data_IF_612478115183
#
_entry.id   IF_612478115183
#
_cell.length_a   1.000
_cell.length_b   1.000
_cell.length_c   1.000
_cell.angle_alpha   90.00
_cell.angle_beta   90.00
_cell.angle_gamma   90.00
#
_symmetry.space_group_name_H-M   'P 1'
#
loop_
_entity.id
_entity.type
_entity.pdbx_description
1 polymer ?
#
# COMPACT_ATOMS: atom_id res chain seq x y z
N UNK A 1 17.25 -26.36 12.07
CA UNK A 1 16.82 -27.68 12.54
C UNK A 1 15.78 -28.01 11.75
N UNK A 2 15.54 -28.92 10.78
CA UNK A 2 14.34 -29.01 10.11
C UNK A 2 13.79 -30.44 9.75
N UNK A 3 12.34 -30.71 9.88
CA UNK A 3 11.47 -31.88 9.86
C UNK A 3 10.27 -31.65 8.59
N UNK A 4 11.11 -32.86 7.66
CA UNK A 4 10.12 -33.22 6.39
C UNK A 4 8.48 -33.51 6.46
N UNK A 5 7.76 -33.03 6.44
CA UNK A 5 6.29 -33.63 6.49
C UNK A 5 5.90 -34.36 5.12
N UNK A 6 5.04 -35.34 5.05
CA UNK A 6 4.50 -36.39 4.19
C UNK A 6 3.01 -35.70 4.03
N UNK A 7 2.79 -35.53 2.90
CA UNK A 7 1.46 -35.37 2.71
C UNK A 7 0.68 -36.59 1.92
N UNK A 8 -0.75 -36.78 3.27
CA UNK A 8 -1.27 -38.08 3.38
C UNK A 8 -2.41 -37.91 2.65
N UNK A 9 -3.11 -36.11 2.76
CA UNK A 9 -4.04 -36.53 1.96
C UNK A 9 -4.63 -34.86 1.72
N UNK A 10 -5.28 -34.69 0.58
CA UNK A 10 -5.54 -33.67 0.05
C UNK A 10 -7.27 -33.37 0.11
N UNK A 11 -8.18 -33.16 1.17
CA UNK A 11 -9.07 -33.05 1.68
C UNK A 11 -10.07 -31.99 0.81
N UNK A 12 -9.12 -30.85 0.62
CA UNK A 12 -9.82 -30.11 -0.80
C UNK A 12 -9.40 -28.85 -1.03
N UNK A 13 -9.70 -28.14 -1.81
CA UNK A 13 -8.76 -27.33 -2.26
C UNK A 13 -7.85 -26.03 -1.65
N UNK A 14 -8.48 -26.06 -0.59
CA UNK A 14 -7.55 -25.29 0.72
C UNK A 14 -7.51 -26.02 1.78
N UNK A 15 -7.27 -27.42 1.98
CA UNK A 15 -6.92 -28.23 3.10
C UNK A 15 -6.17 -29.41 2.54
N UNK A 16 -4.70 -29.79 2.89
CA UNK A 16 -3.72 -30.63 3.49
C UNK A 16 -4.17 -31.54 4.78
N UNK A 17 -4.10 -32.70 5.00
CA UNK A 17 -3.15 -33.39 5.77
C UNK A 17 -1.96 -33.78 5.60
N UNK A 18 -1.44 -33.42 6.85
CA UNK A 18 0.18 -33.31 7.05
C UNK A 18 0.85 -34.03 8.04
N UNK A 19 1.60 -35.39 7.79
CA UNK A 19 1.82 -35.85 8.80
C UNK A 19 3.26 -35.84 9.36
N UNK A 20 3.82 -35.50 10.13
CA UNK A 20 5.32 -35.14 10.47
C UNK A 20 5.53 -36.25 11.40
N UNK A 21 6.81 -36.92 11.80
CA UNK A 21 7.35 -38.07 12.34
C UNK A 21 8.24 -37.27 13.21
N UNK A 22 7.65 -36.56 14.76
CA UNK A 22 8.79 -36.13 15.87
C UNK A 22 9.15 -37.08 16.34
N UNK A 23 10.60 -36.58 16.74
CA UNK A 23 11.48 -37.16 17.78
C UNK A 23 11.33 -36.94 18.87
N UNK A 24 11.62 -38.32 19.88
CA UNK A 24 11.47 -38.11 21.30
C UNK A 24 11.74 -37.03 22.24
N UNK A 25 12.51 -36.78 21.94
CA UNK A 25 13.40 -35.06 22.12
C UNK A 25 13.88 -34.12 21.20
N UNK A 26 13.40 -32.81 21.88
CA UNK A 26 13.49 -31.68 20.85
C UNK A 26 14.75 -31.08 21.11
N UNK A 27 15.41 -30.10 20.11
CA UNK A 27 16.78 -29.72 20.50
C UNK A 27 16.75 -28.13 20.87
N UNK A 28 15.99 -28.18 22.38
CA UNK A 28 15.55 -27.12 22.71
C UNK A 28 15.78 -27.02 24.38
N UNK A 29 16.13 -26.06 25.07
CA UNK A 29 16.19 -26.09 27.14
C UNK A 29 15.17 -25.59 27.00
N UNK A 30 14.21 -25.20 26.06
CA UNK A 30 12.95 -25.22 26.59
C UNK A 30 11.91 -25.72 26.76
N UNK A 31 11.06 -25.57 27.92
CA UNK A 31 10.12 -26.55 27.68
C UNK A 31 9.19 -26.78 26.64
N UNK A 32 8.50 -25.67 26.21
CA UNK A 32 7.86 -25.34 25.00
C UNK A 32 8.55 -24.79 23.70
N UNK A 33 8.71 -25.63 22.84
CA UNK A 33 9.38 -25.26 21.59
C UNK A 33 8.27 -24.95 20.20
N UNK A 34 9.12 -24.04 19.53
CA UNK A 34 7.90 -23.34 18.82
C UNK A 34 8.52 -23.79 17.36
N UNK A 35 7.72 -23.90 16.47
CA UNK A 35 8.13 -24.40 15.08
C UNK A 35 7.47 -23.65 14.24
N UNK A 36 7.81 -23.22 12.87
CA UNK A 36 7.64 -22.70 12.07
C UNK A 36 7.31 -23.56 10.76
N UNK A 37 5.79 -23.20 10.43
CA UNK A 37 5.42 -24.13 9.23
C UNK A 37 5.82 -23.77 8.07
N UNK A 38 6.86 -24.35 7.18
CA UNK A 38 7.08 -23.73 5.57
C UNK A 38 6.27 -24.84 4.66
N UNK A 39 5.26 -24.57 3.82
CA UNK A 39 5.15 -25.21 2.46
C UNK A 39 5.30 -24.65 1.41
N UNK A 40 6.19 -25.61 0.37
CA UNK A 40 6.55 -24.84 -1.00
C UNK A 40 5.96 -26.12 -1.84
N UNK A 41 5.48 -25.37 -3.24
CA UNK A 41 4.80 -25.98 -4.43
C UNK A 41 5.57 -24.92 -5.49
N UNK A 42 5.77 -25.83 -6.52
CA UNK A 42 6.14 -25.56 -8.07
C UNK A 42 5.40 -24.01 -8.61
N UNK A 43 3.54 -24.07 -8.35
CA UNK A 43 3.40 -22.98 -9.01
C UNK A 43 3.19 -21.82 -8.08
N UNK A 44 3.38 -21.64 -6.77
CA UNK A 44 2.76 -20.76 -6.02
C UNK A 44 4.34 -20.24 -4.99
N UNK A 45 5.58 -21.13 -5.04
CA UNK A 45 6.53 -21.33 -4.50
C UNK A 45 6.28 -21.60 -3.17
N UNK A 46 7.26 -20.89 -2.20
CA UNK A 46 7.61 -21.14 -0.83
C UNK A 46 6.46 -20.31 0.20
N UNK A 47 5.46 -21.22 1.14
CA UNK A 47 5.05 -20.07 2.06
C UNK A 47 5.67 -20.49 3.56
N UNK A 48 6.29 -19.12 4.59
CA UNK A 48 6.19 -19.41 6.14
C UNK A 48 4.87 -19.04 6.96
N UNK A 49 4.64 -19.96 7.56
CA UNK A 49 3.70 -19.74 8.56
C UNK A 49 4.59 -19.50 10.09
N UNK A 50 5.13 -18.90 10.61
CA UNK A 50 6.06 -18.40 11.63
C UNK A 50 4.84 -18.93 13.09
N UNK A 51 5.90 -19.76 13.87
CA UNK A 51 4.61 -19.94 14.96
C UNK A 51 3.50 -21.13 15.07
N UNK A 52 3.96 -21.76 13.95
CA UNK A 52 2.23 -22.60 13.71
C UNK A 52 2.10 -23.88 14.90
N UNK A 53 3.11 -24.51 15.32
CA UNK A 53 2.86 -25.10 15.80
C UNK A 53 3.66 -25.07 17.30
N UNK A 54 3.58 -25.28 18.48
CA UNK A 54 4.13 -25.44 20.05
C UNK A 54 3.97 -27.09 20.52
N UNK A 55 5.03 -27.10 21.03
CA UNK A 55 5.46 -28.98 21.39
C UNK A 55 5.91 -28.48 22.46
N UNK A 56 4.89 -29.19 24.01
CA UNK A 56 5.85 -29.42 25.25
C UNK A 56 6.54 -30.42 24.96
N UNK A 57 7.80 -30.41 26.06
CA UNK A 57 8.81 -31.51 25.73
C UNK A 57 8.22 -31.15 27.53
N UNK A 58 8.41 -32.78 28.07
CA UNK A 58 8.56 -33.34 29.70
C UNK A 58 9.68 -33.22 29.79
N UNK A 59 10.84 -33.89 29.07
CA UNK A 59 12.49 -34.11 28.70
C UNK A 59 12.95 -33.53 28.29
N UNK A 60 13.86 -32.35 28.69
CA UNK A 60 14.91 -31.52 28.46
C UNK A 60 16.37 -31.98 28.13
N UNK A 61 16.62 -32.54 26.77
CA UNK A 61 18.40 -33.13 26.50
C UNK A 61 18.24 -32.79 25.09
N UNK A 62 18.78 -31.40 25.07
CA UNK A 62 19.41 -30.80 23.82
C UNK A 62 20.29 -31.48 23.43
N UNK A 63 21.49 -32.04 23.71
CA UNK A 63 22.48 -32.08 22.91
C UNK A 63 22.43 -33.75 22.67
N UNK A 64 22.00 -34.64 23.39
CA UNK A 64 21.22 -35.79 22.99
C UNK A 64 20.09 -35.96 21.95
N UNK A 65 19.01 -34.95 21.68
CA UNK A 65 18.19 -34.58 20.70
C UNK A 65 19.25 -34.06 19.43
N UNK A 66 20.10 -33.25 19.40
CA UNK A 66 20.86 -32.66 18.44
C UNK A 66 21.88 -34.15 17.82
N UNK A 67 22.14 -35.26 18.44
CA UNK A 67 22.72 -36.32 17.93
C UNK A 67 21.75 -36.93 17.04
N UNK A 68 20.77 -36.89 17.47
CA UNK A 68 20.13 -38.41 16.80
C UNK A 68 18.50 -37.75 15.86
N UNK A 69 18.74 -36.03 15.79
CA UNK A 69 17.90 -35.12 14.98
C UNK A 69 18.11 -35.39 13.10
N UNK A 70 17.30 -36.39 12.99
CA UNK A 70 16.95 -36.41 11.48
C UNK A 70 16.86 -34.79 10.79
N UNK A 71 17.82 -34.52 10.51
CA UNK A 71 18.29 -33.45 9.71
C UNK A 71 17.42 -33.54 8.13
N UNK A 72 16.54 -33.53 7.98
CA UNK A 72 15.72 -33.20 6.44
C UNK A 72 16.72 -32.06 5.70
N UNK A 73 17.03 -32.38 4.51
CA UNK A 73 17.86 -31.36 4.17
C UNK A 73 16.77 -30.36 3.55
N UNK A 74 16.38 -29.12 3.70
CA UNK A 74 15.64 -28.00 2.74
C UNK A 74 16.10 -28.53 1.88
N UNK A 75 15.57 -28.58 0.61
CA UNK A 75 15.93 -28.46 -0.68
C UNK A 75 16.01 -27.16 -1.37
N UNK A 76 16.54 -26.53 -2.21
CA UNK A 76 16.41 -25.59 -2.89
C UNK A 76 14.43 -24.57 -2.94
N UNK A 77 14.24 -24.27 -1.98
CA UNK A 77 12.88 -23.64 -2.05
C UNK A 77 12.56 -23.05 -3.26
N UNK A 78 11.48 -23.75 -3.51
CA UNK A 78 10.99 -22.92 -5.24
C UNK A 78 10.75 -21.34 -4.71
N UNK A 79 11.94 -20.59 -5.48
CA UNK A 79 12.08 -19.51 -5.96
C UNK A 79 10.98 -19.22 -7.01
N UNK A 80 9.67 -18.64 -7.10
CA UNK A 80 9.09 -17.96 -8.22
C UNK A 80 10.13 -17.12 -9.11
N UNK A 81 10.22 -17.87 -10.51
CA UNK A 81 10.74 -17.12 -11.44
C UNK A 81 9.89 -16.86 -12.57
N UNK A 82 9.53 -15.14 -11.94
CA UNK A 82 8.56 -14.72 -13.45
C UNK A 82 7.39 -13.99 -12.72
N UNK A 83 6.43 -13.52 -12.97
CA UNK A 83 5.60 -12.30 -12.45
C UNK A 83 4.27 -13.83 -12.94
N UNK A 84 3.74 -14.56 -11.91
CA UNK A 84 2.32 -14.93 -12.49
C UNK A 84 1.09 -14.63 -11.89
N UNK A 85 -0.15 -15.11 -12.54
CA UNK A 85 -1.19 -14.87 -11.69
C UNK A 85 -2.53 -16.06 -12.14
N UNK A 86 -2.75 -15.66 -10.84
CA UNK A 86 -3.40 -15.25 -9.65
C UNK A 86 -2.35 -15.40 -8.91
N UNK A 87 -1.39 -14.18 -8.70
CA UNK A 87 0.07 -14.25 -7.43
C UNK A 87 -0.72 -14.40 -6.21
N UNK A 88 0.00 -15.77 -5.32
CA UNK A 88 -0.71 -16.25 -4.08
C UNK A 88 0.34 -15.58 -2.70
N UNK A 89 1.10 -15.25 -2.67
CA UNK A 89 2.17 -15.27 -1.88
C UNK A 89 1.70 -13.38 -1.66
N UNK A 90 1.06 -13.50 -0.13
CA UNK A 90 0.38 -12.51 0.64
C UNK A 90 2.18 -11.56 0.73
N UNK A 91 2.85 -11.67 1.25
CA UNK A 91 4.28 -10.90 1.91
C UNK A 91 5.16 -10.51 0.29
N UNK A 92 4.99 -11.01 -0.24
CA UNK A 92 5.76 -10.53 -2.24
C UNK A 92 4.70 -9.27 -2.34
N UNK A 93 3.12 -9.87 -2.71
CA UNK A 93 2.32 -8.96 -3.33
C UNK A 93 2.29 -7.73 -2.48
N UNK A 94 1.84 -7.54 -0.90
CA UNK A 94 2.32 -6.62 0.09
C UNK A 94 4.05 -5.55 -0.04
N UNK A 95 4.78 -6.16 -0.32
CA UNK A 95 5.67 -5.33 -1.02
C UNK A 95 5.47 -4.85 -2.28
N UNK A 96 5.32 -5.51 -2.85
CA UNK A 96 4.83 -5.06 -4.47
C UNK A 96 3.77 -4.13 -4.77
N UNK A 97 2.89 -3.78 -3.51
CA UNK A 97 1.92 -3.68 -3.66
C UNK A 97 2.33 -2.14 -3.34
N UNK A 98 3.13 -2.34 -2.06
CA UNK A 98 4.31 -0.94 -1.83
C UNK A 98 4.64 -0.18 -3.01
N UNK A 99 5.67 -0.46 -3.82
CA UNK A 99 5.81 0.46 -4.93
C UNK A 99 4.94 1.35 -5.87
N UNK A 100 4.00 0.69 -6.39
CA UNK A 100 2.60 1.13 -6.84
C UNK A 100 1.77 2.11 -5.54
N UNK A 101 0.96 1.46 -4.59
CA UNK A 101 0.08 1.85 -3.92
C UNK A 101 0.58 3.00 -3.45
N UNK A 102 1.24 3.04 -2.38
CA UNK A 102 2.00 3.80 -1.24
C UNK A 102 2.57 4.89 -2.09
N UNK A 103 3.14 4.69 -3.64
CA UNK A 103 4.12 5.48 -4.20
C UNK A 103 3.19 6.71 -4.75
N UNK A 104 1.92 5.83 -4.78
CA UNK A 104 0.48 6.95 -5.54
C UNK A 104 0.22 7.99 -4.99
N UNK A 105 -0.15 7.46 -3.77
CA UNK A 105 -0.34 8.31 -2.32
C UNK A 105 0.64 9.52 -1.90
N UNK A 106 2.06 9.04 -2.04
CA UNK A 106 2.74 10.13 -2.07
C UNK A 106 2.75 11.06 -3.04
N UNK A 107 2.71 10.80 -4.38
CA UNK A 107 2.67 11.43 -5.06
C UNK A 107 1.71 12.48 -5.69
N UNK A 108 0.12 12.17 -4.54
CA UNK A 108 -0.60 12.69 -4.76
C UNK A 108 -0.53 13.72 -3.85
N UNK A 109 0.16 13.22 -2.58
CA UNK A 109 -0.05 14.12 -1.79
C UNK A 109 0.76 15.57 -2.13
N UNK A 110 1.84 15.02 -2.54
CA UNK A 110 3.34 16.25 -3.57
C UNK A 110 2.24 17.21 -4.38
N UNK A 111 1.61 16.39 -5.62
CA UNK A 111 0.93 17.26 -6.26
C UNK A 111 -0.07 18.13 -6.21
N UNK A 112 -0.48 17.71 -4.99
CA UNK A 112 -1.46 18.48 -3.89
C UNK A 112 -1.49 19.52 -2.93
N UNK A 113 0.18 19.29 -2.84
CA UNK A 113 0.75 20.83 -1.75
C UNK A 113 1.57 21.96 -2.78
N UNK A 114 1.56 21.38 -4.57
CA UNK A 114 2.26 22.04 -5.51
C UNK A 114 0.60 23.18 -5.90
N UNK A 115 -0.42 22.01 -5.85
CA UNK A 115 -1.55 22.84 -6.18
C UNK A 115 -2.26 24.25 -5.28
N UNK A 116 -2.03 23.82 -3.78
CA UNK A 116 -2.15 24.65 -2.73
C UNK A 116 -1.24 25.80 -2.60
N UNK A 117 -0.28 25.57 -3.52
CA UNK A 117 1.03 26.66 -3.77
C UNK A 117 0.37 27.87 -5.11
N UNK A 118 -0.17 27.02 -5.83
CA UNK A 118 -0.78 27.93 -6.79
C UNK A 118 -2.40 28.36 -6.75
N UNK A 119 -2.67 27.82 -5.57
CA UNK A 119 -4.19 28.33 -5.09
C UNK A 119 -4.12 29.57 -3.99
N UNK A 120 -3.08 29.97 -3.62
CA UNK A 120 -2.47 30.95 -2.49
C UNK A 120 -1.82 31.67 -3.61
N UNK A 121 -1.22 31.98 -4.39
CA UNK A 121 -0.93 32.57 -5.70
C UNK A 121 -1.63 33.21 -6.52
N UNK A 122 -3.10 32.71 -6.82
CA UNK A 122 -4.29 32.68 -7.16
C UNK A 122 -5.06 33.63 -6.66
N UNK A 123 -5.20 33.15 -5.35
CA UNK A 123 -5.85 34.42 -4.51
C UNK A 123 -5.06 35.76 -4.17
N UNK A 124 -3.26 35.60 -4.48
CA UNK A 124 -2.78 37.08 -4.08
C UNK A 124 -2.58 37.95 -4.85
N UNK A 125 -2.74 37.30 -6.30
CA UNK A 125 -2.25 37.57 -7.51
C UNK A 125 -3.15 37.79 -8.69
N UNK A 126 -4.29 36.60 -8.48
CA UNK A 126 -5.63 37.04 -9.68
C UNK A 126 -5.15 36.69 -11.14
N UNK A 127 -3.76 35.78 -11.28
CA UNK A 127 -3.55 35.03 -12.18
C UNK A 127 -4.68 33.58 -13.14
N UNK A 128 -4.92 33.91 -13.67
CA UNK A 128 -6.51 32.99 -14.19
C UNK A 128 -5.00 31.37 -14.59
N UNK A 129 -3.76 32.09 -15.14
CA UNK A 129 -2.94 30.49 -15.47
C UNK A 129 -2.63 29.92 -14.05
N UNK A 130 -2.32 30.51 -12.87
CA UNK A 130 -2.18 30.28 -11.87
C UNK A 130 -3.53 28.97 -11.00
N UNK A 131 -5.48 29.35 -11.21
CA UNK A 131 -5.93 28.53 -11.39
C UNK A 131 -6.34 27.55 -12.18
N UNK A 132 -5.80 27.71 -13.64
CA UNK A 132 -5.93 26.25 -14.39
C UNK A 132 -4.83 25.29 -13.79
N UNK A 133 -3.24 25.99 -13.58
CA UNK A 133 -2.51 24.93 -12.69
C UNK A 133 -2.52 24.14 -11.75
N UNK A 134 -3.55 24.85 -10.86
CA UNK A 134 -4.05 24.43 -9.58
C UNK A 134 -5.30 23.25 -9.84
N UNK A 135 -6.51 23.86 -10.69
CA UNK A 135 -6.95 22.84 -10.83
C UNK A 135 -6.43 21.22 -11.80
N UNK A 136 -5.51 21.36 -12.77
CA UNK A 136 -4.69 20.71 -13.37
C UNK A 136 -4.32 19.53 -12.75
N UNK A 137 -3.26 20.18 -11.28
CA UNK A 137 -2.60 19.53 -10.49
C UNK A 137 -3.28 18.47 -9.55
N UNK A 138 -4.55 19.30 -8.95
CA UNK A 138 -5.58 18.53 -8.35
C UNK A 138 -6.53 17.46 -9.23
N UNK A 139 -6.70 17.70 -10.29
CA UNK A 139 -7.12 16.50 -11.31
C UNK A 139 -6.44 15.46 -11.57
N UNK A 140 -5.02 15.42 -11.39
CA UNK A 140 -4.23 14.20 -11.33
C UNK A 140 -3.87 13.75 -9.89
N UNK A 141 -3.79 14.44 -9.21
CA UNK A 141 -3.58 13.94 -8.13
C UNK A 141 -5.07 12.96 -7.52
N UNK A 142 -6.30 13.47 -7.56
CA UNK A 142 -7.17 12.55 -7.39
C UNK A 142 -7.72 11.66 -8.21
N UNK A 143 -6.92 11.25 -9.67
CA UNK A 143 -6.35 10.41 -10.67
C UNK A 143 -5.57 9.64 -9.54
N UNK A 144 -5.02 9.81 -9.37
CA UNK A 144 -4.07 9.15 -8.34
C UNK A 144 -4.47 8.69 -7.13
N UNK A 145 -5.16 9.19 -6.43
CA UNK A 145 -5.90 8.87 -5.14
C UNK A 145 -6.79 7.63 -5.80
N UNK A 146 -7.78 7.84 -6.47
CA UNK A 146 -8.46 6.36 -7.44
C UNK A 146 -7.62 5.49 -7.66
N UNK A 147 -6.39 5.34 -8.48
CA UNK A 147 -5.54 4.29 -8.58
C UNK A 147 -4.89 3.90 -7.15
N UNK A 148 -4.86 4.94 -6.21
CA UNK A 148 -4.06 3.92 -5.10
C UNK A 148 -5.57 3.66 -4.25
N UNK A 149 -6.78 4.00 -4.33
CA UNK A 149 -7.90 3.27 -3.79
C UNK A 149 -8.31 2.04 -4.97
N UNK A 150 -8.02 1.98 -6.09
CA UNK A 150 -7.93 0.59 -6.60
C UNK A 150 -7.22 -0.10 -6.42
N UNK A 151 -5.52 0.20 -6.28
CA UNK A 151 -4.91 -1.03 -6.01
C UNK A 151 -4.39 -1.57 -4.50
N UNK A 152 -4.92 -0.81 -3.52
CA UNK A 152 -5.21 -0.95 -1.95
C UNK A 152 -6.55 -1.80 -1.96
N UNK A 153 -8.10 -1.70 -2.95
CA UNK A 153 -8.85 -2.77 -2.42
C UNK A 153 -8.09 -3.91 -3.46
N UNK A 154 -7.43 -4.18 -4.55
CA UNK A 154 -7.15 -5.53 -5.05
C UNK A 154 -6.00 -6.14 -3.62
N UNK A 155 -5.67 -5.41 -3.25
CA UNK A 155 -4.42 -5.79 -2.54
C UNK A 155 -5.17 -6.50 -0.79
N UNK A 156 -6.37 -5.96 -0.53
CA UNK A 156 -7.34 -6.01 0.57
C UNK A 156 -8.33 -7.16 0.14
N UNK A 157 -8.70 -7.64 -0.73
CA UNK A 157 -9.41 -8.82 -1.29
C UNK A 157 -8.04 -9.71 -1.29
N UNK A 158 -7.01 -10.02 -1.36
CA UNK A 158 -6.18 -11.09 -1.55
C UNK A 158 -5.72 -11.35 -0.33
N UNK A 159 -5.66 -10.25 0.43
CA UNK A 159 -5.30 -9.92 1.97
C UNK A 159 -6.40 -10.72 2.81
N UNK A 160 -7.08 -9.90 2.86
CA UNK A 160 -7.77 -9.85 4.02
C UNK A 160 -9.25 -10.24 3.19
N UNK A 161 -9.33 -10.95 2.21
CA UNK A 161 -10.54 -11.63 1.44
C UNK A 161 -11.57 -10.91 1.22
N UNK A 162 -11.72 -9.24 1.15
CA UNK A 162 -12.93 -8.53 0.85
C UNK A 162 -12.03 -7.49 0.26
N UNK A 163 -12.81 -6.66 -0.65
CA UNK A 163 -12.85 -5.32 -1.35
C UNK A 163 -12.09 -4.61 -0.18
N UNK A 164 -13.09 -4.42 0.62
CA UNK A 164 -13.32 -3.11 1.60
C UNK A 164 -13.46 -3.89 3.31
N UNK A 165 -12.78 -2.94 3.83
CA UNK A 165 -13.71 -3.27 5.57
C UNK A 165 -13.43 -1.97 6.39
N UNK A 166 -14.45 -1.99 7.49
CA UNK A 166 -14.76 -0.58 8.15
C UNK A 166 -13.20 -0.11 9.20
N UNK A 167 -11.90 -0.88 8.44
CA UNK A 167 -10.78 -0.08 8.90
C UNK A 167 -10.79 1.43 8.44
N UNK A 168 -10.16 2.10 9.91
CA UNK A 168 -9.87 3.49 10.01
C UNK A 168 -9.10 3.83 8.79
N UNK A 169 -8.15 3.12 8.59
CA UNK A 169 -7.42 4.28 7.28
C UNK A 169 -8.06 4.16 6.13
N UNK A 170 -8.78 3.33 5.72
CA UNK A 170 -9.90 2.85 4.33
C UNK A 170 -10.64 3.86 5.23
N UNK A 171 -11.23 4.37 5.44
CA UNK A 171 -12.24 4.82 5.55
C UNK A 171 -12.15 6.20 5.57
N UNK A 172 -11.01 6.66 6.29
CA UNK A 172 -10.90 8.41 6.21
C UNK A 172 -10.02 8.81 4.95
N UNK A 173 -9.18 7.77 3.95
CA UNK A 173 -8.85 7.84 3.05
C UNK A 173 -10.44 7.97 2.06
N UNK A 174 -10.68 7.25 2.20
CA UNK A 174 -12.12 7.28 1.62
C UNK A 174 -12.70 9.16 1.50
N UNK A 175 -12.95 9.13 2.81
CA UNK A 175 -13.20 11.07 3.24
C UNK A 175 -12.63 11.79 2.82
N UNK A 176 -11.44 11.82 2.74
CA UNK A 176 -10.52 13.06 2.44
C UNK A 176 -10.47 12.61 0.80
N UNK A 177 -10.79 11.39 -0.08
CA UNK A 177 -11.38 11.40 -1.45
C UNK A 177 -12.37 12.11 -1.82
N UNK A 178 -13.61 11.85 -1.16
CA UNK A 178 -14.70 12.10 -1.12
C UNK A 178 -14.85 14.08 -1.05
N UNK A 179 -13.74 14.24 -0.30
CA UNK A 179 -13.45 15.87 0.04
C UNK A 179 -13.09 16.45 -1.25
N UNK A 180 -11.86 16.19 -1.87
CA UNK A 180 -11.27 16.44 -3.21
C UNK A 180 -12.46 16.31 -4.42
N UNK A 181 -13.23 15.02 -4.22
CA UNK A 181 -14.48 15.08 -4.92
C UNK A 181 -15.44 16.22 -5.44
N UNK A 182 -15.70 16.21 -3.63
CA UNK A 182 -16.41 17.78 -3.94
C UNK A 182 -15.73 18.98 -4.42
N UNK A 183 -14.59 19.24 -4.56
CA UNK A 183 -13.78 20.41 -5.02
C UNK A 183 -14.14 20.48 -6.85
N UNK A 184 -14.60 19.51 -7.44
CA UNK A 184 -15.19 19.11 -9.17
C UNK A 184 -16.65 19.43 -9.41
N UNK A 185 -17.21 19.28 -8.25
CA UNK A 185 -18.67 19.54 -7.79
C UNK A 185 -18.50 20.99 -7.94
N UNK A 186 -17.84 21.89 -6.96
CA UNK A 186 -17.74 23.39 -6.18
C UNK A 186 -17.37 23.22 -7.65
N UNK A 187 -16.46 23.65 -8.41
CA UNK A 187 -15.66 24.00 -9.40
C UNK A 187 -16.97 23.99 -10.37
N UNK A 188 -18.10 22.90 -10.73
CA UNK A 188 -19.18 22.89 -11.69
C UNK A 188 -20.28 23.48 -11.69
N UNK A 189 -20.20 23.92 -9.85
CA UNK A 189 -21.41 25.00 -9.98
C UNK A 189 -21.27 26.81 -10.44
N UNK A 190 -20.10 27.00 -10.75
CA UNK A 190 -20.22 28.63 -10.90
C UNK A 190 -19.92 28.71 -12.31
N UNK A 191 -20.41 29.74 -13.09
CA UNK A 191 -20.58 30.11 -14.60
C UNK A 191 -19.20 30.82 -14.53
N UNK A 192 -19.34 31.69 -13.48
CA UNK A 192 -18.42 33.42 -13.37
C UNK A 192 -17.46 32.55 -13.02
N UNK A 193 -15.86 32.92 -13.73
CA UNK A 193 -14.73 31.94 -13.77
C UNK A 193 -14.07 32.89 -12.60
N UNK A 194 -14.36 34.24 -12.01
CA UNK A 194 -13.85 34.69 -10.92
C UNK A 194 -14.08 34.31 -9.84
N UNK A 195 -15.44 34.02 -9.50
CA UNK A 195 -15.81 33.40 -8.54
C UNK A 195 -15.90 32.15 -8.05
N UNK A 196 -15.82 31.77 -9.39
CA UNK A 196 -15.12 29.86 -9.57
C UNK A 196 -13.87 29.27 -8.84
N UNK A 197 -12.56 30.67 -9.56
CA UNK A 197 -11.76 30.37 -9.21
C UNK A 197 -11.25 30.62 -8.16
N UNK A 198 -11.89 31.49 -7.73
CA UNK A 198 -11.21 32.00 -6.05
C UNK A 198 -12.31 30.89 -4.76
N UNK A 199 -13.06 30.51 -5.11
CA UNK A 199 -14.16 29.71 -4.26
C UNK A 199 -13.46 28.61 -4.33
N UNK A 200 -13.04 27.61 -5.65
CA UNK A 200 -12.15 26.56 -5.19
C UNK A 200 -10.47 26.68 -4.63
N UNK A 201 -9.82 27.96 -4.66
CA UNK A 201 -8.45 27.66 -4.35
C UNK A 201 -8.75 27.88 -2.68
N UNK A 202 -9.87 28.50 -2.25
CA UNK A 202 -10.50 28.63 -0.75
C UNK A 202 -10.60 27.34 -0.67
N UNK A 203 -11.25 27.06 -0.58
CA UNK A 203 -11.71 25.00 -0.89
C UNK A 203 -10.51 23.99 -1.43
N UNK A 204 -9.33 24.11 -1.69
CA UNK A 204 -8.36 23.45 -2.05
C UNK A 204 -7.30 23.63 -0.66
N UNK A 205 -6.59 24.95 -0.33
CA UNK A 205 -6.35 25.09 1.02
C UNK A 205 -7.05 24.23 2.25
N UNK A 206 -8.10 24.63 2.03
CA UNK A 206 -8.95 23.95 3.35
C UNK A 206 -8.98 22.40 3.63
N UNK A 207 -9.18 21.59 2.29
CA UNK A 207 -9.06 20.36 1.71
C UNK A 207 -7.72 19.65 1.70
N UNK A 208 -6.96 20.40 1.41
CA UNK A 208 -5.61 19.78 1.65
C UNK A 208 -4.79 19.65 3.59
N UNK A 209 -5.43 20.52 4.06
CA UNK A 209 -5.15 20.74 5.60
C UNK A 209 -5.69 19.63 6.32
N UNK A 210 -7.05 18.79 5.51
CA UNK A 210 -8.05 18.03 6.15
C UNK A 210 -7.01 16.34 6.84
N UNK A 211 -5.87 16.42 5.70
CA UNK A 211 -4.81 15.58 5.37
C UNK A 211 -4.16 15.27 6.88
N UNK A 212 -4.07 16.25 7.50
CA UNK A 212 -3.48 16.00 8.37
C UNK A 212 -3.97 15.06 9.84
N UNK A 213 -5.32 15.98 10.49
CA UNK A 213 -6.01 14.62 10.91
C UNK A 213 -6.86 13.61 10.31
N UNK A 214 -7.19 13.60 9.27
CA UNK A 214 -8.00 12.69 8.67
C UNK A 214 -6.74 11.65 8.41
N UNK A 215 -5.53 11.78 7.38
CA UNK A 215 -4.62 10.66 7.28
C UNK A 215 -3.70 10.29 8.28
N UNK A 216 -3.34 11.36 8.90
CA UNK A 216 -1.94 10.83 9.89
C UNK A 216 -1.87 11.06 11.26
N UNK A 217 -3.51 11.84 12.14
CA UNK A 217 -3.77 11.84 12.98
C UNK A 217 -4.67 10.49 13.56
N UNK A 218 -5.86 10.38 13.03
CA UNK A 218 -6.67 9.93 13.45
C UNK A 218 -6.98 7.94 12.97
N UNK A 219 -6.18 8.14 12.02
CA UNK A 219 -5.68 6.40 12.00
C UNK A 219 -4.52 6.42 13.12
N UNK A 220 -4.12 6.84 14.02
CA UNK A 220 -2.89 6.43 15.01
C UNK A 220 -3.32 6.26 16.55
N UNK A 221 -4.75 6.96 16.62
CA UNK A 221 -5.59 7.08 17.96
C UNK A 221 -6.39 5.67 18.03
N UNK A 222 -6.38 4.97 17.01
CA UNK A 222 -7.39 3.54 16.93
C UNK A 222 -6.51 2.40 16.04
N UNK A 223 -6.52 1.09 16.45
CA UNK A 223 -6.13 -0.30 16.12
C UNK A 223 -6.76 0.02 14.70
N UNK A 224 -5.73 -0.44 13.59
CA UNK A 224 -6.02 -0.67 12.19
C UNK A 224 -5.62 -1.79 11.79
N UNK A 225 -6.09 -2.68 11.12
CA UNK A 225 -5.71 -4.25 10.27
C UNK A 225 -4.26 -3.46 9.11
N UNK A 226 -4.42 -2.56 8.99
CA UNK A 226 -3.46 -1.81 7.38
C UNK A 226 -1.61 -1.53 7.83
N UNK A 227 -1.00 -2.42 7.55
CA UNK A 227 0.36 -2.00 7.43
C UNK A 227 1.01 -0.75 8.30
N UNK A 228 1.75 -0.66 8.60
CA UNK A 228 2.49 0.70 8.52
C UNK A 228 1.41 1.64 10.38
N UNK A 229 0.77 0.89 11.48
CA UNK A 229 0.47 1.66 12.08
C UNK A 229 0.63 2.26 13.09
N UNK A 230 2.07 1.39 13.44
CA UNK A 230 2.81 2.28 14.32
C UNK A 230 4.01 3.49 13.77
N UNK A 231 3.93 3.71 12.59
CA UNK A 231 4.86 4.44 11.75
C UNK A 231 4.50 5.10 10.60
N UNK A 232 4.91 5.88 9.89
CA UNK A 232 4.53 6.48 8.68
C UNK A 232 5.34 5.28 7.03
N UNK A 233 4.44 4.46 6.47
CA UNK A 233 4.97 3.69 5.43
C UNK A 233 5.90 4.25 4.91
N UNK A 234 7.03 3.59 4.42
CA UNK A 234 8.17 3.82 3.70
C UNK A 234 9.35 4.88 4.54
N UNK A 235 9.09 5.49 5.32
CA UNK A 235 9.66 6.37 5.95
C UNK A 235 10.49 5.55 7.55
N UNK A 236 9.73 4.85 8.29
CA UNK A 236 9.86 3.95 9.36
C UNK A 236 11.42 3.00 8.97
N UNK A 237 12.42 2.79 9.50
CA UNK A 237 13.43 1.94 10.17
C UNK A 237 13.21 0.59 9.83
N UNK A 238 11.80 -0.03 10.43
CA UNK A 238 11.57 -1.46 10.18
C UNK A 238 10.37 -1.64 9.05
N UNK A 239 9.95 -0.38 8.33
CA UNK A 239 8.97 -0.57 6.86
C UNK A 239 9.31 -1.43 5.68
N UNK A 240 10.82 -0.11 6.12
CA UNK A 240 11.28 -0.82 4.66
C UNK A 240 13.16 -1.27 4.76
N UNK A 241 13.33 -2.19 4.46
CA UNK A 241 14.73 -1.90 4.43
C UNK A 241 15.68 -1.24 3.01
N UNK A 242 17.09 -1.13 2.94
CA UNK A 242 17.63 -0.39 2.40
C UNK A 242 17.61 -0.75 0.76
N UNK A 243 17.39 -1.82 0.42
CA UNK A 243 17.64 -2.41 -0.74
C UNK A 243 15.83 -2.10 -1.19
N UNK A 244 14.78 -2.17 -0.69
CA UNK A 244 13.80 -1.62 -0.88
C UNK A 244 13.42 -0.15 -1.23
N UNK A 245 14.09 0.25 -0.03
CA UNK A 245 14.38 1.76 0.05
C UNK A 245 14.99 2.40 -1.47
N UNK A 246 15.81 1.69 -2.00
CA UNK A 246 16.47 2.11 -3.19
C UNK A 246 15.46 2.48 -4.60
N UNK A 247 14.44 1.23 -4.45
CA UNK A 247 13.42 1.45 -5.46
C UNK A 247 12.20 2.35 -5.35
N UNK A 248 11.83 2.34 -3.50
CA UNK A 248 10.60 3.00 -3.60
C UNK A 248 10.67 4.77 -3.69
N UNK A 249 11.95 5.27 -3.16
CA UNK A 249 11.91 6.36 -3.06
C UNK A 249 12.04 6.86 -5.37
N UNK A 250 12.96 6.12 -5.72
CA UNK A 250 12.61 6.38 -7.27
C UNK A 250 11.43 5.91 -7.69
N UNK A 251 10.39 5.10 -7.26
CA UNK A 251 8.77 5.09 -7.52
C UNK A 251 8.33 6.33 -7.26
N UNK A 252 8.17 6.80 -5.80
CA UNK A 252 7.46 8.40 -5.58
C UNK A 252 7.99 9.38 -6.65
N UNK A 253 9.64 9.40 -6.58
CA UNK A 253 9.87 10.78 -7.98
C UNK A 253 9.43 10.65 -9.34
N UNK A 254 9.51 9.12 -9.88
CA UNK A 254 9.06 8.54 -10.91
C UNK A 254 7.27 8.77 -11.17
N UNK A 255 6.53 8.38 -10.53
CA UNK A 255 5.30 9.17 -10.20
C UNK A 255 5.37 10.61 -10.17
N UNK A 256 5.58 11.20 -9.38
CA UNK A 256 5.34 12.49 -8.94
C UNK A 256 6.13 13.19 -10.20
N UNK A 257 6.93 13.03 -11.26
CA UNK A 257 7.49 13.67 -12.57
C UNK A 257 6.17 13.61 -13.61
N UNK A 258 5.45 11.55 -13.51
CA UNK A 258 4.84 11.60 -14.76
C UNK A 258 3.08 12.52 -14.14
N UNK A 259 3.02 12.64 -12.64
CA UNK A 259 2.16 13.30 -12.38
C UNK A 259 2.17 14.83 -13.06
N UNK A 260 3.53 15.40 -12.63
CA UNK A 260 3.41 16.83 -13.55
C UNK A 260 3.51 17.18 -14.73
N UNK A 261 4.10 16.10 -15.10
CA UNK A 261 4.08 16.37 -17.02
C UNK A 261 2.80 16.04 -17.55
N UNK A 262 1.88 15.11 -16.76
CA UNK A 262 0.12 15.24 -16.85
C UNK A 262 -0.46 16.20 -16.82
N UNK A 263 -0.38 16.70 -15.53
CA UNK A 263 -0.82 18.19 -15.19
C UNK A 263 -0.02 19.28 -15.93
N UNK A 264 1.32 19.36 -16.63
CA UNK A 264 1.65 20.24 -17.49
C UNK A 264 1.11 20.42 -19.00
N UNK A 265 0.48 18.62 -19.60
CA UNK A 265 -0.38 18.61 -20.53
C UNK A 265 -2.04 19.24 -20.25
N UNK A 266 -2.45 18.85 -19.38
CA UNK A 266 -3.64 19.18 -19.24
C UNK A 266 -3.84 20.72 -18.99
N UNK A 267 -3.07 21.57 -18.28
CA UNK A 267 -2.74 22.84 -18.30
C UNK A 267 -2.96 23.38 -19.94
N UNK A 268 -1.89 22.71 -20.63
CA UNK A 268 -1.77 23.24 -21.91
C UNK A 268 -3.25 23.79 -22.38
N UNK A 269 -4.08 22.24 -22.49
CA UNK A 269 -5.23 21.80 -23.27
C UNK A 269 -6.18 23.02 -22.47
N UNK A 270 -6.13 23.46 -21.37
CA UNK A 270 -6.82 24.48 -20.81
C UNK A 270 -6.46 25.95 -21.38
N UNK A 271 -5.52 26.29 -21.58
CA UNK A 271 -5.17 27.21 -22.14
C UNK A 271 -5.25 27.91 -23.87
N UNK A 272 -5.30 26.33 -24.23
CA UNK A 272 -5.52 26.49 -25.71
C UNK A 272 -7.36 26.66 -25.99
N UNK A 273 -8.09 25.98 -25.41
CA UNK A 273 -9.36 26.35 -25.26
C UNK A 273 -9.83 27.50 -24.67
N UNK A 274 -9.37 28.48 -23.53
CA UNK A 274 -9.60 29.54 -23.41
C UNK A 274 -9.28 30.53 -24.61
N UNK A 275 -8.36 30.15 -25.50
CA UNK A 275 -7.99 30.77 -26.60
C UNK A 275 -8.85 30.80 -27.99
N UNK A 276 -9.42 29.95 -27.83
CA UNK A 276 -10.25 29.22 -28.52
C UNK A 276 -11.91 30.00 -28.56
N UNK A 277 -12.11 29.86 -27.07
CA UNK A 277 -13.15 30.59 -26.86
C UNK A 277 -13.20 32.43 -27.04
N UNK A 278 -12.04 32.72 -26.38
CA UNK A 278 -12.20 34.33 -26.60
C UNK A 278 -11.86 34.80 -28.26
N UNK A 279 -11.50 33.62 -29.09
CA UNK A 279 -11.68 34.21 -31.01
C UNK A 279 -13.02 34.05 -31.37
N UNK A 280 -14.00 32.96 -30.57
CA UNK A 280 -15.41 32.82 -31.94
C UNK A 280 -16.51 33.87 -30.72
#
# INVERSE_FOLDING_TARGET
MTLAGSIVERTSANQLKVKFDLPQLLPSTDSVVTFSLITDNELDGAAVLPNALFIKQDTIAPDLALQNWPNSAIGNLNQQRGITFPFRNVLAETIRNIYFHVSLWFAMFILLAIAVFYSVRYLSKGQKKDDHLANALISIAVTYGILGCATGAIWAKYTWGTWWTADVKLNMSAIFMLIYLAYFVLRGAFQDEIKRARLTSVYNIFAFASIIPLLFVIPRLVDSLHPGNGGNPGLGGEDLDNTMRMAFYPAIMGMTLLGIWIASLKFRLDIIKDKILDNS
#
